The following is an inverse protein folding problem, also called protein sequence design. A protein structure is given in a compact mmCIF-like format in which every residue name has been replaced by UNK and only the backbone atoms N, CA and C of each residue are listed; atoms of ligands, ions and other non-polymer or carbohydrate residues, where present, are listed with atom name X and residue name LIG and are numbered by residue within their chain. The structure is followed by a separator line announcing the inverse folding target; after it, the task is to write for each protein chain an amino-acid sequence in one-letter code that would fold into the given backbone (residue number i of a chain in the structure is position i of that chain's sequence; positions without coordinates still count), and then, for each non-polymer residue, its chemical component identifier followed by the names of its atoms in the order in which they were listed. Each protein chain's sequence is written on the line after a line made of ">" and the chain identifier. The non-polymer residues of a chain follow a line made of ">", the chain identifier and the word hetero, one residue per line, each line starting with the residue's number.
data_IF_389313530231
#
_entry.id   IF_389313530231
#
_cell.length_a   1.000
_cell.length_b   1.000
_cell.length_c   1.000
_cell.angle_alpha   90.00
_cell.angle_beta   90.00
_cell.angle_gamma   90.00
#
_symmetry.space_group_name_H-M   'P 1'
#
loop_
_entity.id
_entity.type
_entity.pdbx_description
1 polymer ?
#
# COMPACT_ATOMS: atom_id res chain seq x y z
N UNK A 1 -12.39 5.94 -2.51
CA UNK A 1 -10.88 5.67 -2.41
C UNK A 1 -10.36 5.13 -3.38
N UNK A 2 -9.35 5.27 -2.97
CA UNK A 2 -7.61 5.41 -4.06
C UNK A 2 -6.76 4.54 -4.19
N UNK A 3 -6.55 3.42 -5.28
CA UNK A 3 -5.88 2.34 -5.20
C UNK A 3 -5.62 2.39 -6.77
N UNK A 4 -3.67 3.02 -6.51
CA UNK A 4 -3.17 3.54 -7.73
C UNK A 4 -1.79 2.48 -7.42
N UNK A 5 -0.96 2.43 -8.55
CA UNK A 5 0.41 1.93 -7.66
C UNK A 5 0.76 1.73 -9.40
N UNK A 6 2.47 1.67 -9.52
CA UNK A 6 2.88 1.47 -10.53
C UNK A 6 4.36 0.63 -10.29
N UNK A 7 4.42 -0.53 -10.64
CA UNK A 7 5.46 -1.64 -10.15
C UNK A 7 6.92 -1.73 -11.05
N UNK A 8 7.84 -1.13 -10.83
CA UNK A 8 9.17 -1.66 -11.50
C UNK A 8 10.31 -1.61 -10.20
N UNK A 9 10.69 -3.21 -10.41
CA UNK A 9 11.16 -3.47 -9.46
C UNK A 9 12.53 -3.85 -9.63
N UNK A 10 13.10 -3.15 -9.27
CA UNK A 10 14.62 -2.85 -9.57
C UNK A 10 15.55 -2.60 -7.70
N UNK A 11 16.73 -3.26 -8.13
CA UNK A 11 17.93 -3.04 -6.07
C UNK A 11 17.87 -2.15 -6.26
N UNK A 12 18.46 -1.32 -5.44
CA UNK A 12 18.43 -0.06 -5.03
C UNK A 12 19.70 0.27 -5.89
N UNK A 13 20.47 -0.48 -6.19
CA UNK A 13 21.94 0.19 -7.17
C UNK A 13 21.46 0.70 -8.65
N UNK A 14 20.28 -0.59 -8.78
CA UNK A 14 19.73 -0.69 -9.99
C UNK A 14 19.01 0.58 -10.94
N UNK A 15 18.31 1.38 -9.89
CA UNK A 15 17.67 1.78 -10.12
C UNK A 15 18.56 3.33 -11.17
N UNK A 16 17.74 3.91 -11.96
CA UNK A 16 18.17 5.09 -12.63
C UNK A 16 16.83 6.32 -11.95
N UNK A 17 17.01 7.62 -12.71
CA UNK A 17 16.53 8.53 -13.06
C UNK A 17 14.70 8.09 -13.24
N UNK A 18 14.74 7.30 -14.60
CA UNK A 18 13.54 7.11 -15.09
C UNK A 18 12.56 5.62 -14.30
N UNK A 19 13.30 5.20 -13.55
CA UNK A 19 12.35 3.94 -12.80
C UNK A 19 12.57 4.39 -11.44
N UNK A 20 13.00 5.36 -11.04
CA UNK A 20 12.38 6.64 -9.80
C UNK A 20 11.22 7.50 -10.27
N UNK A 21 11.04 8.08 -11.15
CA UNK A 21 10.06 9.02 -11.42
C UNK A 21 8.36 8.05 -11.02
N UNK A 22 8.31 7.00 -11.50
CA UNK A 22 7.22 6.58 -10.66
C UNK A 22 7.12 6.47 -9.52
N UNK A 23 7.65 7.04 -8.65
CA UNK A 23 7.61 7.59 -7.03
C UNK A 23 6.32 8.50 -7.22
N UNK A 24 5.66 9.37 -8.08
CA UNK A 24 4.94 10.52 -8.70
C UNK A 24 3.91 9.86 -8.64
N UNK A 25 3.66 8.57 -9.23
CA UNK A 25 2.49 8.23 -9.23
C UNK A 25 1.25 8.24 -8.36
N UNK A 26 1.37 7.52 -7.07
CA UNK A 26 0.59 7.75 -6.64
C UNK A 26 0.40 9.05 -5.48
N UNK A 27 1.36 9.95 -5.34
CA UNK A 27 0.89 11.49 -5.04
C UNK A 27 -0.14 12.52 -6.24
N UNK A 28 0.60 11.93 -7.52
CA UNK A 28 0.00 12.53 -8.49
C UNK A 28 -1.47 12.12 -9.01
N UNK A 29 -1.87 11.19 -8.62
CA UNK A 29 -3.07 10.23 -8.60
C UNK A 29 -4.21 11.10 -7.74
N UNK A 30 -3.65 11.22 -6.47
CA UNK A 30 -4.70 11.80 -5.18
C UNK A 30 -4.59 13.60 -5.68
N UNK A 31 -3.83 14.33 -6.30
CA UNK A 31 -3.66 15.29 -6.67
C UNK A 31 -4.62 15.37 -7.95
N UNK A 32 -4.56 14.32 -8.98
CA UNK A 32 -5.07 14.76 -9.80
C UNK A 32 -6.69 14.36 -9.46
N UNK A 33 -6.96 13.67 -8.48
CA UNK A 33 -8.41 13.60 -7.61
C UNK A 33 -8.82 14.60 -7.00
N UNK A 34 -8.25 15.72 -6.35
CA UNK A 34 -8.12 16.96 -6.12
C UNK A 34 -8.58 17.93 -6.92
N UNK A 35 -8.01 18.14 -8.46
CA UNK A 35 -8.69 18.63 -9.02
C UNK A 35 -10.03 18.86 -9.45
N UNK A 36 -10.62 17.63 -9.71
CA UNK A 36 -11.84 17.53 -10.10
C UNK A 36 -12.77 16.91 -8.63
N UNK A 37 -12.38 16.87 -7.41
CA UNK A 37 -13.09 16.87 -6.50
C UNK A 37 -13.10 17.44 -5.36
N UNK A 38 -13.70 17.91 -4.78
CA UNK A 38 -13.47 18.53 -3.02
C UNK A 38 -13.07 17.51 -1.91
N UNK A 39 -12.34 17.15 -2.02
CA UNK A 39 -11.86 15.88 -1.36
C UNK A 39 -12.11 16.46 0.42
N UNK A 40 -12.00 17.41 0.94
CA UNK A 40 -12.41 18.51 2.22
C UNK A 40 -13.69 18.20 2.57
N UNK A 41 -14.44 17.80 1.57
CA UNK A 41 -16.15 17.10 1.85
C UNK A 41 -16.92 16.06 1.25
N UNK A 42 -15.73 15.01 1.52
CA UNK A 42 -16.22 13.65 1.42
C UNK A 42 -16.31 13.64 3.06
N UNK A 43 -17.36 12.30 3.21
CA UNK A 43 -17.63 11.74 4.63
C UNK A 43 -15.97 10.74 5.27
N UNK A 44 -15.55 10.46 3.70
CA UNK A 44 -14.15 9.52 4.17
C UNK A 44 -13.48 9.54 2.71
N UNK A 45 -11.90 9.75 2.80
CA UNK A 45 -11.85 8.97 1.46
C UNK A 45 -10.25 8.04 2.25
N UNK A 46 -10.27 7.03 1.57
CA UNK A 46 -8.98 5.80 1.95
C UNK A 46 -8.33 5.98 0.84
N UNK A 47 -6.82 5.81 1.21
CA UNK A 47 -6.10 5.70 0.10
C UNK A 47 -4.97 4.50 0.63
N UNK A 48 -4.63 3.78 -0.64
CA UNK A 48 -4.04 2.48 -0.10
C UNK A 48 -2.68 2.70 -0.35
N UNK A 49 -2.17 2.29 0.27
CA UNK A 49 -0.84 2.42 1.07
C UNK A 49 0.09 1.07 0.73
N UNK A 50 0.85 0.74 1.12
CA UNK A 50 1.38 -1.06 1.10
C UNK A 50 2.52 -0.99 1.94
N UNK A 51 2.73 -2.63 2.35
CA UNK A 51 3.21 -3.03 3.68
C UNK A 51 5.16 -2.84 3.21
N UNK A 52 5.15 -2.50 1.87
CA UNK A 52 5.84 -2.47 1.24
C UNK A 52 6.84 -1.00 1.59
N UNK A 53 6.29 0.10 2.15
CA UNK A 53 6.75 1.30 3.30
C UNK A 53 7.75 0.57 3.63
N UNK A 54 7.53 -0.25 4.88
CA UNK A 54 8.42 -0.88 5.62
C UNK A 54 9.63 -1.22 5.56
N UNK A 55 9.81 -1.71 3.56
CA UNK A 55 10.99 -2.25 3.32
C UNK A 55 10.30 -3.43 2.51
N UNK A 56 11.13 -3.52 1.54
CA UNK A 56 11.18 -5.29 0.18
C UNK A 56 12.28 -4.72 -0.56
N UNK A 57 12.90 -5.44 -0.93
CA UNK A 57 13.91 -5.72 -1.39
C UNK A 57 13.41 -5.43 -3.18
N UNK A 58 14.48 -4.56 -3.87
CA UNK A 58 13.89 -3.91 -4.82
C UNK A 58 12.67 -3.13 -5.30
N UNK A 59 12.10 -2.59 -4.06
CA UNK A 59 11.49 -1.97 -4.21
C UNK A 59 11.40 -0.90 -3.52
N UNK A 60 12.44 -0.06 -3.63
CA UNK A 60 12.93 1.22 -2.86
C UNK A 60 11.82 2.30 -3.25
N UNK A 61 11.71 2.92 -4.70
CA UNK A 61 10.75 3.31 -5.40
C UNK A 61 9.72 2.83 -5.33
N UNK A 62 8.98 1.94 -5.37
CA UNK A 62 7.56 1.89 -4.67
C UNK A 62 7.14 2.30 -3.49
N UNK A 63 8.40 2.02 -2.44
CA UNK A 63 7.96 2.11 -0.80
C UNK A 63 8.27 3.66 -0.54
N UNK A 64 9.02 4.50 -1.23
CA UNK A 64 9.17 5.69 -1.48
C UNK A 64 7.66 6.33 -2.23
N UNK A 65 7.06 6.05 -2.60
CA UNK A 65 5.56 6.16 -3.66
C UNK A 65 4.43 6.23 -2.59
N UNK A 66 4.81 5.42 -1.72
CA UNK A 66 3.32 4.68 -0.35
C UNK A 66 4.19 6.18 0.65
N UNK A 67 5.01 5.80 0.65
CA UNK A 67 5.59 6.85 1.82
C UNK A 67 5.34 8.45 1.78
N UNK A 68 5.28 9.01 0.33
CA UNK A 68 4.79 10.11 -0.12
C UNK A 68 3.66 10.22 0.20
N UNK A 69 3.06 9.12 -0.08
CA UNK A 69 1.64 9.19 -0.30
C UNK A 69 1.07 9.40 1.29
N UNK A 70 1.28 8.54 1.98
CA UNK A 70 1.04 8.29 3.63
C UNK A 70 1.29 9.79 4.55
N UNK A 71 2.44 10.45 3.78
CA UNK A 71 2.64 12.07 4.38
C UNK A 71 2.11 13.02 4.03
N UNK A 72 1.45 12.80 2.60
CA UNK A 72 0.58 14.27 2.47
C UNK A 72 -0.84 13.84 2.53
N UNK A 73 -1.81 12.41 2.96
CA UNK A 73 -2.93 12.39 3.46
C UNK A 73 -2.60 12.77 4.61
N UNK A 74 -2.02 12.84 5.74
CA UNK A 74 -2.00 13.39 6.65
C UNK A 74 -1.80 15.00 6.95
N UNK A 75 -2.22 15.71 6.10
CA UNK A 75 -2.66 17.29 6.23
C UNK A 75 -4.20 17.38 5.55
N UNK A 76 -5.27 15.96 5.58
CA UNK A 76 -6.51 15.60 5.43
C UNK A 76 -6.68 15.07 6.85
N UNK A 77 -8.46 15.79 7.49
CA UNK A 77 -9.12 15.16 8.75
C UNK A 77 -9.70 13.78 8.61
N UNK A 78 -10.35 14.08 7.55
CA UNK A 78 -11.43 13.09 6.82
C UNK A 78 -10.49 12.12 5.93
N UNK A 79 -9.39 11.78 5.69
CA UNK A 79 -9.02 10.58 4.97
C UNK A 79 -7.63 10.29 5.67
N UNK A 80 -7.82 9.02 5.18
CA UNK A 80 -6.27 8.04 5.58
C UNK A 80 -5.68 6.93 4.70
N UNK A 81 -4.47 7.18 5.26
CA UNK A 81 -3.54 5.86 4.26
C UNK A 81 -3.71 4.43 4.91
N UNK A 82 -4.11 3.29 4.29
CA UNK A 82 -4.09 2.02 4.82
C UNK A 82 -3.06 1.97 4.03
N UNK A 83 -2.48 1.01 5.31
CA UNK A 83 -1.06 -0.21 4.84
C UNK A 83 -1.92 -1.26 4.76
N UNK A 84 -1.30 -1.66 3.00
CA UNK A 84 -1.88 -3.06 2.97
C UNK A 84 -1.58 -4.21 2.39
N UNK A 85 -0.88 -5.58 3.31
CA UNK A 85 -0.41 -6.92 2.74
C UNK A 85 -0.42 -7.13 1.37
N UNK A 86 -0.08 -8.19 1.18
CA UNK A 86 -0.40 -8.87 -0.25
C UNK A 86 -2.05 -9.64 -0.06
N UNK A 87 -2.84 -9.41 -1.03
CA UNK A 87 -4.40 -10.15 -0.99
C UNK A 87 -4.53 -11.30 -1.54
N UNK A 88 -4.36 -12.38 -0.53
CA UNK A 88 -4.05 -13.27 -1.41
C UNK A 88 -5.33 -14.19 -2.42
N UNK A 89 -6.16 -13.61 -2.17
CA UNK A 89 -7.48 -13.78 -3.02
C UNK A 89 -7.86 -12.61 -4.26
N UNK A 90 -7.11 -11.68 -4.47
CA UNK A 90 -6.86 -11.10 -5.45
C UNK A 90 -6.74 -11.56 -7.01
N UNK A 91 -7.12 -10.85 -7.77
CA UNK A 91 -6.91 -10.89 -8.85
C UNK A 91 -5.44 -10.98 -9.44
N UNK A 92 -4.89 -10.01 -8.69
CA UNK A 92 -3.24 -10.07 -9.24
C UNK A 92 -2.50 -11.24 -8.45
N UNK A 93 -2.71 -12.03 -7.33
CA UNK A 93 -1.83 -13.16 -6.58
C UNK A 93 -2.50 -13.75 -6.99
N UNK A 94 -3.82 -14.17 -7.46
CA UNK A 94 -4.26 -15.82 -8.17
C UNK A 94 -4.15 -15.49 -9.53
N UNK A 95 -3.84 -14.56 -10.12
CA UNK A 95 -2.96 -14.72 -11.34
C UNK A 95 -1.55 -15.14 -11.43
N UNK A 96 -0.57 -14.30 -10.73
CA UNK A 96 0.71 -14.73 -10.32
C UNK A 96 1.12 -16.47 -10.00
N UNK A 97 0.10 -17.02 -9.63
CA UNK A 97 0.19 -18.42 -8.21
C UNK A 97 -0.15 -18.79 -9.95
N UNK A 98 -0.74 -18.43 -10.71
CA UNK A 98 -0.79 -19.13 -12.09
C UNK A 98 0.11 -19.46 -13.07
N UNK A 99 1.32 -18.51 -12.89
CA UNK A 99 1.92 -18.65 -13.93
C UNK A 99 3.30 -18.39 -12.62
N UNK A 100 4.07 -19.95 -13.33
CA UNK A 100 5.05 -20.71 -12.29
C UNK A 100 5.98 -19.62 -12.02
N UNK A 101 6.52 -19.26 -12.65
CA UNK A 101 7.93 -18.09 -12.44
C UNK A 101 8.00 -16.99 -11.49
N UNK A 102 6.58 -16.73 -11.49
CA UNK A 102 6.37 -15.72 -10.08
C UNK A 102 5.79 -16.07 -9.33
N UNK A 103 5.66 -17.70 -8.73
CA UNK A 103 5.04 -18.31 -7.78
C UNK A 103 5.94 -18.02 -6.71
N UNK A 104 7.43 -17.82 -6.67
CA UNK A 104 8.54 -17.95 -5.67
C UNK A 104 8.71 -17.02 -5.32
N UNK A 105 8.13 -15.56 -5.99
CA UNK A 105 8.07 -13.84 -5.99
C UNK A 105 7.04 -13.74 -5.17
N UNK A 106 6.43 -14.64 -4.61
CA UNK A 106 4.90 -13.96 -3.99
C UNK A 106 5.27 -15.01 -2.87
N UNK A 107 5.65 -16.41 -2.60
CA UNK A 107 5.61 -17.26 -1.40
C UNK A 107 5.51 -16.75 -0.26
N UNK A 108 6.74 -16.04 -0.20
CA UNK A 108 6.89 -15.29 1.24
C UNK A 108 6.08 -14.41 1.62
N UNK A 109 5.54 -13.56 1.06
CA UNK A 109 4.22 -12.98 1.55
C UNK A 109 2.96 -14.11 1.47
N UNK A 110 2.73 -15.28 1.38
CA UNK A 110 1.83 -16.16 1.85
C UNK A 110 1.24 -16.17 3.42
N UNK A 111 1.94 -16.42 4.49
CA UNK A 111 1.79 -16.86 5.76
C UNK A 111 1.57 -15.01 6.28
N UNK A 112 1.32 -14.76 5.99
CA UNK A 112 1.20 -12.82 6.42
C UNK A 112 -0.26 -11.82 5.44
N UNK A 113 0.07 -12.89 4.05
CA UNK A 113 -1.02 -11.58 3.42
C UNK A 113 -2.41 -12.08 4.36
N UNK A 114 -3.29 -11.14 4.14
CA UNK A 114 -4.66 -10.73 3.90
C UNK A 114 -5.71 -11.87 2.97
N UNK A 115 -6.66 -12.27 3.52
CA UNK A 115 -7.71 -11.94 2.90
C UNK A 115 -8.68 -10.75 2.29
N UNK A 116 -9.68 -10.99 0.73
CA UNK A 116 -9.83 -9.26 0.48
C UNK A 116 -11.28 -10.02 1.90
N UNK A 117 -11.63 -10.49 2.04
CA UNK A 117 -12.64 -10.15 3.63
C UNK A 117 -11.55 -9.56 4.85
N UNK A 118 -10.51 -9.63 5.47
CA UNK A 118 -9.90 -8.83 5.70
C UNK A 118 -9.41 -7.65 5.94
N UNK A 119 -8.95 -7.42 4.54
CA UNK A 119 -8.86 -6.07 4.02
C UNK A 119 -10.47 -4.98 3.57
N UNK A 120 -11.68 -5.99 4.36
CA UNK A 120 -12.49 -5.40 4.31
C UNK A 120 -13.05 -4.82 5.37
N UNK A 121 -12.69 -5.47 6.32
CA UNK A 121 -12.84 -5.45 8.11
C UNK A 121 -11.84 -4.27 8.48
N UNK A 122 -10.58 -4.41 7.88
CA UNK A 122 -9.71 -3.20 8.20
C UNK A 122 -10.08 -1.18 7.62
N UNK A 123 -10.91 -1.47 6.27
CA UNK A 123 -11.37 -0.72 5.48
C UNK A 123 -12.73 0.08 6.56
N UNK A 124 -13.52 -1.25 6.83
CA UNK A 124 -14.56 -0.83 8.22
C UNK A 124 -14.19 -0.17 9.70
N UNK A 125 -12.72 -0.95 10.10
CA UNK A 125 -12.66 -0.02 11.66
C UNK A 125 -11.49 1.14 11.19
N UNK A 126 -10.81 1.41 9.96
CA UNK A 126 -10.21 2.87 9.57
C UNK A 126 -11.58 3.79 9.70
N UNK A 127 -12.68 3.66 8.86
CA UNK A 127 -13.75 4.74 8.41
C UNK A 127 -14.23 4.70 9.88
N UNK A 128 -14.75 3.86 11.38
CA UNK A 128 -15.21 4.13 12.29
C UNK A 128 -13.90 4.55 12.92
N UNK A 129 -12.80 4.18 13.22
CA UNK A 129 -11.71 5.27 13.53
C UNK A 129 -12.08 6.57 13.71
N UNK A 130 -11.92 6.63 12.04
CA UNK A 130 -11.87 8.29 11.47
C UNK A 130 -13.09 9.19 11.65
N UNK A 131 -14.22 8.78 11.75
CA UNK A 131 -15.40 9.35 12.35
C UNK A 131 -15.54 9.71 14.04
N UNK A 132 -14.12 9.36 14.69
CA UNK A 132 -13.86 9.59 16.11
C UNK A 132 -12.69 10.73 15.88
N UNK A 133 -11.78 10.31 15.00
CA UNK A 133 -10.60 11.22 15.55
C UNK A 133 -9.58 11.31 14.37
N UNK A 134 -8.98 11.94 13.78
CA UNK A 134 -7.86 12.06 12.78
C UNK A 134 -7.03 10.82 12.91
N UNK A 135 -7.05 9.92 11.57
CA UNK A 135 -5.99 8.99 11.30
C UNK A 135 -5.17 8.94 11.05
N UNK A 136 -4.60 9.89 9.75
CA UNK A 136 -3.62 9.64 9.13
C UNK A 136 -2.61 8.94 8.38
N UNK A 137 -2.79 7.36 8.92
CA UNK A 137 -2.07 6.54 8.38
C UNK A 137 -2.81 5.14 9.39
N UNK A 138 -3.63 4.07 8.67
CA UNK A 138 -3.72 2.90 9.29
C UNK A 138 -2.85 1.80 9.10
N UNK A 139 -2.67 1.26 10.01
CA UNK A 139 -1.71 0.16 10.02
C UNK A 139 -2.30 -0.97 10.55
N UNK A 140 -3.22 -2.13 10.21
CA UNK A 140 -3.26 -3.00 10.51
C UNK A 140 -2.98 -4.29 11.84
N UNK A 141 -3.83 -5.14 12.01
CA UNK A 141 -2.87 -5.89 13.23
C UNK A 141 -2.19 -6.67 12.37
N UNK A 142 -0.52 -6.62 12.01
CA UNK A 142 0.04 -7.73 11.34
C UNK A 142 0.60 -8.53 12.12
N UNK A 143 0.98 -9.53 11.38
CA UNK A 143 1.16 -11.06 12.34
C UNK A 143 3.20 -10.61 12.08
N UNK A 144 3.33 -9.80 12.83
CA UNK A 144 4.98 -9.55 12.97
C UNK A 144 5.62 -10.46 12.99
N UNK A 145 5.48 -11.38 13.86
CA UNK A 145 6.31 -12.69 13.62
C UNK A 145 6.54 -13.46 12.55
N UNK A 146 6.01 -13.37 11.87
CA UNK A 146 5.88 -14.30 10.23
C UNK A 146 6.82 -12.92 9.52
N UNK A 147 5.82 -11.90 9.68
CA UNK A 147 6.65 -10.67 8.81
C UNK A 147 8.07 -10.71 8.69
N UNK A 148 8.55 -10.67 10.26
CA UNK A 148 9.83 -10.44 10.86
C UNK A 148 10.88 -12.08 10.34
N UNK A 149 10.36 -12.73 10.54
CA UNK A 149 10.65 -14.72 9.81
C UNK A 149 10.96 -14.42 8.55
N UNK A 150 9.75 -13.52 7.75
CA UNK A 150 10.23 -14.44 5.99
C UNK A 150 11.02 -13.15 5.09
N UNK A 151 10.76 -11.71 6.15
CA UNK A 151 11.39 -10.74 5.58
C UNK A 151 13.15 -10.64 5.98
N UNK A 152 13.33 -11.49 6.75
CA UNK A 152 15.40 -11.92 7.32
C UNK A 152 15.60 -10.15 8.36
N UNK A 153 16.62 -10.55 8.71
CA UNK A 153 17.41 -9.13 9.67
C UNK A 153 17.61 -8.33 9.43
N UNK A 154 16.59 -7.37 9.80
CA UNK A 154 17.95 -5.75 9.47
C UNK A 154 18.77 -5.16 9.38
#
# INVERSE_FOLDING_TARGET
>A
MLLSGVLVDRTFFSQDASTYEVTKSKLQAIKTLESVLLVKSLDFFVAFSSIASFGNSGQTNYASANTDLEGYVRHYRDVFALITPAIVDSVAISSALRHQERASQIEHLMPWAFSARDLCDCIEDGILLLARRPVGLYVPTLKWDLIRHHLGPS
#
